data_IF_292846480062
#
_entry.id   IF_292846480062
#
_cell.length_a   1.000
_cell.length_b   1.000
_cell.length_c   1.000
_cell.angle_alpha   90.00
_cell.angle_beta   90.00
_cell.angle_gamma   90.00
#
_symmetry.space_group_name_H-M   'P 1'
#
loop_
_entity.id
_entity.type
_entity.pdbx_description
1 polymer ?
#
# COMPACT_ATOMS: atom_id res chain seq x y z
N UNK A 1 58.69 18.19 32.17
CA UNK A 1 57.73 18.99 31.44
C UNK A 1 58.94 18.65 29.79
N UNK A 2 59.08 17.39 29.71
CA UNK A 2 60.38 17.42 28.53
C UNK A 2 59.68 16.72 27.25
N UNK A 3 58.59 15.79 27.62
CA UNK A 3 58.03 15.02 26.22
C UNK A 3 57.09 16.05 25.06
N UNK A 4 56.39 16.99 25.54
CA UNK A 4 55.91 18.18 24.63
C UNK A 4 56.85 18.94 23.81
N UNK A 5 58.30 19.30 23.82
CA UNK A 5 58.78 20.18 23.05
C UNK A 5 59.46 19.47 22.29
N UNK A 6 59.97 17.85 22.54
CA UNK A 6 60.33 16.88 21.47
C UNK A 6 59.68 16.34 20.26
N UNK A 7 57.96 16.00 20.69
CA UNK A 7 57.08 15.73 19.48
C UNK A 7 55.83 16.73 19.33
N UNK A 8 56.63 18.40 19.69
CA UNK A 8 56.02 19.54 19.60
C UNK A 8 55.01 19.40 17.67
N UNK A 9 55.71 19.17 16.75
CA UNK A 9 55.47 18.69 15.60
C UNK A 9 54.58 17.88 15.34
N UNK A 10 54.54 16.32 16.40
CA UNK A 10 53.80 15.25 15.92
C UNK A 10 52.21 15.79 16.63
N UNK A 11 52.55 16.29 18.06
CA UNK A 11 51.63 16.89 18.67
C UNK A 11 50.32 18.30 17.23
N UNK A 12 51.09 18.87 16.76
CA UNK A 12 50.75 19.83 16.01
C UNK A 12 49.70 18.83 14.98
N UNK A 13 50.58 18.46 14.35
CA UNK A 13 50.00 17.37 13.36
C UNK A 13 48.52 16.74 13.77
N UNK A 14 48.95 15.93 14.84
CA UNK A 14 48.16 15.06 15.64
C UNK A 14 46.41 15.93 15.49
N UNK A 15 47.08 17.22 16.59
CA UNK A 15 45.75 18.32 16.50
C UNK A 15 44.74 18.57 15.24
N UNK A 16 45.98 18.88 14.35
CA UNK A 16 44.75 19.24 12.97
C UNK A 16 44.41 18.37 12.47
N UNK A 17 44.51 17.00 12.65
CA UNK A 17 44.16 15.97 11.78
C UNK A 17 42.94 15.44 13.10
N UNK A 18 42.65 15.24 14.37
CA UNK A 18 41.82 15.64 14.77
C UNK A 18 40.55 16.44 14.65
N UNK A 19 40.89 18.21 14.30
CA UNK A 19 39.93 18.89 13.94
C UNK A 19 39.63 18.82 12.73
N UNK A 20 39.74 18.23 11.75
CA UNK A 20 39.66 17.94 10.52
C UNK A 20 38.47 16.82 10.47
N UNK A 21 39.18 15.79 11.14
CA UNK A 21 38.49 14.74 11.31
C UNK A 21 36.93 15.38 12.00
N UNK A 22 36.93 15.69 13.08
CA UNK A 22 35.55 16.18 13.73
C UNK A 22 34.73 17.09 13.02
N UNK A 23 35.59 18.45 11.95
CA UNK A 23 34.71 18.88 11.08
C UNK A 23 34.37 18.18 10.42
N UNK A 24 35.18 17.48 9.35
CA UNK A 24 34.40 16.68 8.40
C UNK A 24 32.93 15.91 8.89
N UNK A 25 32.97 14.96 10.38
CA UNK A 25 32.27 14.58 10.66
C UNK A 25 30.93 15.35 11.11
N UNK A 26 31.20 16.68 11.61
CA UNK A 26 30.32 17.56 11.86
C UNK A 26 29.61 17.91 10.73
N UNK A 27 30.21 18.24 9.21
CA UNK A 27 29.49 18.59 8.09
C UNK A 27 29.22 17.42 6.94
N UNK A 28 29.51 16.32 7.76
CA UNK A 28 28.82 15.19 6.73
C UNK A 28 28.57 14.25 7.44
N UNK A 29 28.36 14.31 9.13
CA UNK A 29 27.03 13.37 9.56
C UNK A 29 25.36 13.98 9.49
N UNK A 30 25.35 15.01 8.02
CA UNK A 30 23.83 15.73 7.62
C UNK A 30 23.33 14.70 6.95
N UNK A 31 22.54 13.83 7.52
CA UNK A 31 21.70 12.78 7.04
C UNK A 31 21.41 11.93 5.58
N UNK A 32 21.69 10.69 6.39
CA UNK A 32 21.62 9.99 5.81
C UNK A 32 20.06 9.45 5.59
N UNK A 33 19.07 10.46 4.90
CA UNK A 33 17.82 10.94 4.74
C UNK A 33 17.49 11.24 3.22
N UNK A 34 17.52 10.44 2.53
CA UNK A 34 16.90 11.08 1.13
C UNK A 34 18.13 11.51 0.30
N UNK A 35 17.97 11.35 -0.65
CA UNK A 35 18.50 12.07 -1.36
C UNK A 35 17.25 12.86 -2.36
N UNK A 36 17.60 13.83 -2.67
CA UNK A 36 16.86 14.29 -3.80
C UNK A 36 16.20 13.98 -4.81
N UNK A 37 15.23 13.49 -4.05
CA UNK A 37 14.12 13.11 -5.28
C UNK A 37 13.42 14.08 -5.01
N UNK A 38 12.89 14.96 -6.03
CA UNK A 38 11.81 15.94 -6.59
C UNK A 38 10.72 14.97 -5.78
N UNK A 39 9.99 14.96 -4.74
CA UNK A 39 8.32 14.91 -4.98
C UNK A 39 7.54 15.20 -5.76
N UNK A 40 7.76 14.60 -6.61
CA UNK A 40 6.26 14.56 -7.47
C UNK A 40 5.23 13.93 -6.36
N UNK A 41 4.68 14.58 -6.62
CA UNK A 41 3.01 14.50 -6.31
C UNK A 41 2.86 12.82 -6.45
N UNK A 42 3.59 12.30 -7.46
CA UNK A 42 3.14 11.06 -7.53
C UNK A 42 3.50 9.98 -6.32
N UNK A 43 4.53 10.13 -5.90
CA UNK A 43 5.08 9.27 -4.45
C UNK A 43 3.87 9.44 -3.17
N UNK A 44 3.21 10.64 -3.21
CA UNK A 44 2.44 10.73 -2.13
C UNK A 44 1.06 9.96 -2.66
N UNK A 45 0.64 10.16 -4.37
CA UNK A 45 -0.50 9.51 -4.94
C UNK A 45 -0.52 8.15 -4.77
N UNK A 46 1.06 7.62 -4.82
CA UNK A 46 1.27 6.21 -4.77
C UNK A 46 0.79 5.61 -3.38
N UNK A 47 0.95 6.22 -2.45
CA UNK A 47 1.39 6.13 -0.57
C UNK A 47 -0.32 6.09 -0.54
N UNK A 48 -1.12 6.84 -1.03
CA UNK A 48 -2.15 7.10 -0.21
C UNK A 48 -2.75 5.69 -1.28
N UNK A 49 -2.96 5.35 -2.58
CA UNK A 49 -3.60 4.29 -2.91
C UNK A 49 -2.92 3.29 -2.67
N UNK A 50 -2.12 2.57 -2.18
CA UNK A 50 -1.17 1.29 -1.47
C UNK A 50 -2.16 1.65 0.03
N UNK A 51 -2.63 2.71 0.68
CA UNK A 51 -3.26 2.80 1.93
C UNK A 51 -4.70 2.45 1.74
N UNK A 52 -5.38 2.53 0.79
CA UNK A 52 -6.76 2.94 0.35
C UNK A 52 -6.96 1.15 0.18
N UNK A 53 -6.10 0.37 -0.81
CA UNK A 53 -6.12 -0.58 -0.80
C UNK A 53 -5.49 -1.76 0.15
N UNK A 54 -5.03 -1.51 1.00
CA UNK A 54 -4.77 -2.07 2.04
C UNK A 54 -5.97 -2.37 3.10
N UNK A 55 -6.86 -1.06 3.63
CA UNK A 55 -7.90 -0.78 3.46
C UNK A 55 -8.93 -1.73 3.18
N UNK A 56 -8.88 -1.64 2.00
CA UNK A 56 -10.25 -2.69 1.62
C UNK A 56 -9.98 -4.01 1.71
N UNK A 57 -8.85 -4.63 1.52
CA UNK A 57 -7.99 -5.93 2.05
C UNK A 57 -8.34 -6.13 3.32
N UNK A 58 -7.95 -5.62 4.39
CA UNK A 58 -8.21 -5.44 5.71
C UNK A 58 -10.08 -6.32 5.69
N UNK A 59 -10.81 -4.64 5.43
CA UNK A 59 -12.06 -4.86 5.47
C UNK A 59 -12.66 -6.63 5.03
N UNK A 60 -12.39 -6.73 3.27
CA UNK A 60 -12.60 -7.99 3.04
C UNK A 60 -11.97 -9.37 3.56
N UNK A 61 -11.51 -9.44 4.27
CA UNK A 61 -10.47 -10.22 5.33
C UNK A 61 -10.84 -10.50 6.53
N UNK A 62 -12.03 -8.90 6.81
CA UNK A 62 -12.64 -9.31 8.05
C UNK A 62 -14.55 -9.87 7.49
N UNK A 63 -14.64 -10.30 6.55
CA UNK A 63 -15.80 -10.71 5.66
C UNK A 63 -15.68 -12.17 6.02
N UNK A 64 -16.88 -12.40 6.95
CA UNK A 64 -16.82 -14.32 7.45
C UNK A 64 -18.24 -14.68 6.82
N UNK A 65 -17.88 -15.61 5.98
CA UNK A 65 -19.45 -16.00 5.36
C UNK A 65 -19.71 -17.16 6.41
N UNK A 66 -21.16 -16.96 6.88
CA UNK A 66 -21.44 -18.29 7.76
C UNK A 66 -22.40 -19.39 6.62
N UNK A 67 -21.68 -20.33 6.04
CA UNK A 67 -22.55 -21.19 4.92
C UNK A 67 -23.43 -21.97 5.86
N UNK A 68 -23.78 -22.19 7.14
CA UNK A 68 -24.38 -23.10 8.00
C UNK A 68 -25.87 -23.21 8.35
N UNK A 69 -26.36 -21.71 7.62
CA UNK A 69 -27.82 -21.35 7.18
C UNK A 69 -27.99 -22.30 6.13
N UNK A 70 -26.99 -23.37 4.62
CA UNK A 70 -27.29 -23.82 3.60
C UNK A 70 -27.68 -25.52 4.44
N UNK A 71 -26.89 -25.41 5.63
CA UNK A 71 -27.01 -27.51 6.15
C UNK A 71 -28.59 -27.05 7.39
N UNK A 72 -29.25 -25.44 7.71
CA UNK A 72 -30.48 -26.04 8.30
C UNK A 72 -31.19 -26.56 8.06
N UNK A 73 -31.96 -27.79 8.02
CA UNK A 73 -33.29 -28.20 7.28
C UNK A 73 -34.44 -27.51 7.25
N UNK A 74 -34.67 -26.21 7.78
CA UNK A 74 -35.62 -25.23 7.20
C UNK A 74 -35.16 -25.04 6.32
N UNK A 75 -33.58 -24.66 5.96
CA UNK A 75 -33.42 -23.73 4.64
C UNK A 75 -33.63 -25.08 3.29
N UNK A 76 -32.83 -26.17 3.62
CA UNK A 76 -33.05 -27.16 2.87
C UNK A 76 -34.50 -27.63 2.60
N UNK A 77 -35.77 -27.83 3.44
CA UNK A 77 -37.43 -27.47 3.40
C UNK A 77 -37.70 -26.65 2.09
N UNK A 78 -37.34 -25.55 1.84
CA UNK A 78 -37.38 -24.60 1.14
C UNK A 78 -38.42 -25.12 -0.70
N UNK A 79 -39.35 -24.75 -0.28
CA UNK A 79 -39.88 -25.42 -1.96
C UNK A 79 -40.12 -24.18 -3.15
N UNK A 80 -39.79 -24.58 -4.16
CA UNK A 80 -39.64 -23.56 -5.21
C UNK A 80 -40.98 -23.35 -5.88
N UNK A 81 -41.72 -22.21 -5.75
CA UNK A 81 -43.45 -22.35 -6.11
C UNK A 81 -43.17 -21.48 -7.49
N UNK A 82 -42.41 -21.62 -8.00
CA UNK A 82 -42.30 -20.64 -9.79
C UNK A 82 -42.91 -22.03 -10.45
N UNK A 83 -44.17 -21.21 -11.37
CA UNK A 83 -45.02 -21.90 -11.96
C UNK A 83 -44.35 -21.36 -13.33
N UNK A 84 -44.41 -22.63 -14.50
CA UNK A 84 -43.92 -22.76 -15.77
C UNK A 84 -44.93 -21.45 -16.39
N UNK A 85 -43.99 -20.90 -17.57
CA UNK A 85 -44.28 -20.43 -18.08
C UNK A 85 -44.81 -20.41 -19.72
N UNK A 86 -45.96 -21.23 -20.12
CA UNK A 86 -45.88 -22.17 -21.05
C UNK A 86 -45.39 -20.74 -22.38
N UNK A 87 -44.57 -21.12 -22.83
CA UNK A 87 -44.07 -20.29 -24.42
C UNK A 87 -45.97 -19.91 -24.92
N UNK A 88 -46.10 -18.26 -25.42
CA UNK A 88 -46.81 -18.07 -26.11
C UNK A 88 -46.35 -17.82 -27.44
N UNK A 89 -47.28 -18.22 -28.49
CA UNK A 89 -47.08 -18.19 -29.83
C UNK A 89 -46.51 -16.68 -29.94
N UNK A 90 -45.52 -16.42 -30.87
CA UNK A 90 -45.02 -14.98 -30.79
C UNK A 90 -45.16 -14.66 -32.27
N UNK A 91 -46.04 -13.33 -31.55
CA UNK A 91 -47.25 -12.68 -32.97
C UNK A 91 -46.13 -12.21 -34.23
N UNK A 92 -47.04 -11.57 -35.20
CA UNK A 92 -46.32 -10.99 -36.80
C UNK A 92 -44.86 -10.19 -35.85
N UNK A 93 -43.83 -10.51 -36.94
CA UNK A 93 -42.63 -9.69 -36.85
C UNK A 93 -43.33 -8.01 -36.59
N UNK A 94 -43.99 -7.95 -37.61
CA UNK A 94 -44.60 -6.35 -38.19
C UNK A 94 -46.74 -6.71 -37.62
N UNK A 95 -46.82 -6.27 -36.21
CA UNK A 95 -48.39 -6.20 -35.97
C UNK A 95 -49.13 -5.48 -37.12
N UNK A 96 -48.48 -4.38 -37.94
CA UNK A 96 -48.80 -2.89 -38.59
C UNK A 96 -48.86 -3.38 -39.83
N UNK A 97 -48.23 -5.09 -40.86
CA UNK A 97 -47.79 -4.63 -41.86
C UNK A 97 -49.64 -5.12 -42.68
N UNK A 98 -49.97 -4.75 -43.78
CA UNK A 98 -50.97 -5.15 -44.45
C UNK A 98 -51.06 -6.45 -44.96
N UNK A 99 -52.59 -6.83 -45.10
CA UNK A 99 -53.26 -8.20 -44.65
C UNK A 99 -53.37 -8.75 -46.35
#
# INVERSE_FOLDING_TARGET
MGILKKYKNILIGATLIALAFVGYNFFFSGNDGGVLTSVTNEAAADAIVGKELLALLLDLKSIDLDESIFDDPAFRALLDFGRDIVPEPVGRENPFAPL
#
